data_IF_995496401254
#
_entry.id   IF_995496401254
#
_cell.length_a   1.000
_cell.length_b   1.000
_cell.length_c   1.000
_cell.angle_alpha   90.00
_cell.angle_beta   90.00
_cell.angle_gamma   90.00
#
_symmetry.space_group_name_H-M   'P 1'
#
loop_
_entity.id
_entity.type
_entity.pdbx_description
1 polymer ?
#
# COMPACT_ATOMS: atom_id res chain seq x y z
N UNK A 1 -39.57 0.33 91.23
CA UNK A 1 -39.41 1.02 90.79
C UNK A 1 -38.25 -0.23 89.62
N UNK A 2 -38.12 0.06 88.29
CA UNK A 2 -37.00 -0.71 87.52
C UNK A 2 -37.62 -2.00 87.44
N UNK A 3 -37.80 -2.35 85.60
CA UNK A 3 -37.44 -2.59 84.59
C UNK A 3 -37.00 -3.38 84.33
N UNK A 4 -36.70 -4.89 83.38
CA UNK A 4 -36.19 -5.37 82.60
C UNK A 4 -36.63 -6.10 81.96
N UNK A 5 -37.41 -5.83 80.68
CA UNK A 5 -37.99 -6.40 79.34
C UNK A 5 -36.20 -7.19 78.80
N UNK A 6 -36.37 -8.50 78.46
CA UNK A 6 -35.50 -8.63 77.30
C UNK A 6 -35.86 -9.15 76.37
N UNK A 7 -35.88 -8.66 75.70
CA UNK A 7 -36.46 -8.50 73.83
C UNK A 7 -35.18 -9.91 73.01
N UNK A 8 -36.34 -10.74 72.69
CA UNK A 8 -35.67 -11.47 72.09
C UNK A 8 -35.28 -10.60 70.40
N UNK A 9 -34.36 -10.73 69.61
CA UNK A 9 -34.13 -10.30 68.63
C UNK A 9 -34.07 -11.52 67.59
N UNK A 10 -34.44 -11.71 66.27
CA UNK A 10 -34.47 -12.99 65.37
C UNK A 10 -33.31 -12.26 64.60
N UNK A 11 -31.99 -13.09 64.73
CA UNK A 11 -31.02 -12.63 63.25
C UNK A 11 -31.74 -13.08 62.16
N UNK A 12 -31.91 -12.28 61.29
CA UNK A 12 -32.08 -12.48 59.64
C UNK A 12 -30.95 -12.54 59.27
N UNK A 13 -30.42 -13.49 58.75
CA UNK A 13 -29.47 -13.82 57.78
C UNK A 13 -29.94 -13.36 56.31
N UNK A 14 -29.34 -12.42 56.17
CA UNK A 14 -29.30 -11.97 54.61
C UNK A 14 -28.13 -12.78 53.62
N UNK A 15 -29.10 -13.78 52.96
CA UNK A 15 -27.83 -14.69 52.15
C UNK A 15 -27.90 -13.62 50.81
N UNK A 16 -26.41 -12.75 50.72
CA UNK A 16 -26.51 -12.21 49.69
C UNK A 16 -26.34 -13.42 48.41
N UNK A 17 -27.45 -13.39 47.56
CA UNK A 17 -27.38 -14.37 45.94
C UNK A 17 -25.85 -13.45 45.33
N UNK A 18 -24.61 -13.37 45.32
CA UNK A 18 -23.68 -12.68 44.21
C UNK A 18 -24.49 -13.48 42.95
N UNK A 19 -25.15 -13.33 42.39
CA UNK A 19 -25.86 -13.22 40.89
C UNK A 19 -24.58 -12.91 39.99
N UNK A 20 -23.84 -14.14 39.96
CA UNK A 20 -22.49 -14.00 38.29
C UNK A 20 -23.54 -13.61 37.48
N UNK A 21 -22.86 -12.40 37.08
CA UNK A 21 -22.74 -12.00 35.67
C UNK A 21 -22.52 -12.75 34.99
N UNK A 22 -22.90 -14.00 34.40
CA UNK A 22 -22.13 -14.80 33.42
C UNK A 22 -22.03 -14.25 32.10
N UNK A 23 -20.79 -13.74 31.82
CA UNK A 23 -20.44 -13.41 30.35
C UNK A 23 -21.49 -14.35 29.21
N UNK A 24 -21.91 -13.65 28.20
CA UNK A 24 -22.54 -14.67 27.47
C UNK A 24 -21.61 -14.55 26.28
N UNK A 25 -21.10 -16.10 26.44
CA UNK A 25 -19.57 -16.54 25.61
C UNK A 25 -20.02 -17.01 24.27
N UNK A 26 -19.85 -16.66 23.60
CA UNK A 26 -20.34 -17.50 22.07
C UNK A 26 -19.15 -18.81 21.70
N UNK A 27 -19.91 -19.91 21.99
CA UNK A 27 -19.11 -21.20 21.84
C UNK A 27 -17.88 -21.03 20.68
N UNK A 28 -18.04 -20.37 19.35
CA UNK A 28 -18.20 -20.55 18.08
C UNK A 28 -17.01 -18.90 17.73
N UNK A 29 -16.80 -18.11 19.40
CA UNK A 29 -16.04 -16.82 18.96
C UNK A 29 -14.56 -17.18 18.23
N UNK A 30 -14.01 -18.15 18.11
CA UNK A 30 -13.10 -18.17 17.14
C UNK A 30 -13.24 -18.52 15.83
N UNK A 31 -14.31 -19.00 15.39
CA UNK A 31 -14.62 -18.90 14.11
C UNK A 31 -14.42 -17.36 13.32
N UNK A 32 -15.48 -17.12 14.18
CA UNK A 32 -16.40 -15.46 13.94
C UNK A 32 -15.23 -14.29 13.91
N UNK A 33 -14.60 -14.45 14.84
CA UNK A 33 -13.40 -13.51 14.54
C UNK A 33 -12.17 -13.44 13.82
N UNK A 34 -12.17 -15.25 13.37
CA UNK A 34 -11.21 -15.24 12.32
C UNK A 34 -11.85 -14.92 11.15
N UNK A 35 -12.69 -14.23 10.85
CA UNK A 35 -13.47 -13.95 9.47
C UNK A 35 -12.71 -12.66 8.48
N UNK A 36 -12.24 -13.02 7.63
CA UNK A 36 -10.95 -11.86 6.71
C UNK A 36 -11.67 -10.89 6.58
N UNK A 37 -13.23 -10.00 7.02
CA UNK A 37 -13.71 -8.73 6.49
C UNK A 37 -13.12 -7.59 7.61
N UNK A 38 -12.97 -8.43 8.93
CA UNK A 38 -12.45 -7.42 10.03
C UNK A 38 -10.96 -7.45 9.56
N UNK A 39 -10.39 -7.85 8.87
CA UNK A 39 -8.90 -7.26 8.28
C UNK A 39 -9.06 -6.55 7.40
N UNK A 40 -9.55 -6.93 6.33
CA UNK A 40 -10.23 -6.04 4.84
C UNK A 40 -10.87 -4.70 5.15
N UNK A 41 -11.41 -4.55 6.02
CA UNK A 41 -12.22 -3.31 6.67
C UNK A 41 -11.33 -2.41 7.54
N UNK A 42 -10.19 -3.34 8.11
CA UNK A 42 -8.85 -2.53 8.64
C UNK A 42 -7.63 -1.89 8.21
N UNK A 43 -7.97 -2.64 7.05
CA UNK A 43 -6.71 -2.27 5.90
C UNK A 43 -7.24 -0.70 4.92
N UNK A 44 -8.99 -0.99 4.58
CA UNK A 44 -9.30 0.08 4.01
C UNK A 44 -9.50 1.48 4.77
N UNK A 45 -10.18 1.21 6.15
CA UNK A 45 -9.47 2.38 6.59
C UNK A 45 -8.51 3.10 6.91
N UNK A 46 -7.52 2.48 6.82
CA UNK A 46 -6.02 3.20 7.04
C UNK A 46 -5.73 4.01 5.39
N UNK A 47 -6.58 2.86 4.26
CA UNK A 47 -6.46 3.40 2.66
C UNK A 47 -7.40 5.00 2.95
N UNK A 48 -8.10 4.49 3.65
CA UNK A 48 -9.14 5.89 3.52
C UNK A 48 -8.54 7.41 4.12
N UNK A 49 -7.57 6.86 5.35
CA UNK A 49 -6.84 8.06 5.97
C UNK A 49 -5.57 8.31 4.88
N UNK A 50 -5.00 7.44 4.20
CA UNK A 50 -3.96 7.23 3.49
C UNK A 50 -4.17 8.61 2.37
N UNK A 51 -5.47 8.56 1.93
CA UNK A 51 -5.76 9.45 0.75
C UNK A 51 -6.53 10.53 1.14
N UNK A 52 -6.95 10.62 2.62
CA UNK A 52 -7.45 12.35 3.40
C UNK A 52 -5.71 12.83 4.02
N UNK A 53 -4.85 12.10 4.22
CA UNK A 53 -3.68 12.59 5.02
C UNK A 53 -2.64 12.99 3.51
N UNK A 54 -3.35 12.58 2.06
CA UNK A 54 -2.66 12.96 0.65
C UNK A 54 -1.02 12.50 0.84
N UNK A 55 -0.91 11.40 1.42
CA UNK A 55 0.35 10.48 1.38
C UNK A 55 1.07 10.31 -0.09
N UNK A 56 2.46 10.78 -0.48
CA UNK A 56 3.15 10.44 -1.30
C UNK A 56 2.73 8.71 -1.56
N UNK A 57 3.10 8.60 -3.22
CA UNK A 57 3.23 6.90 -3.47
C UNK A 57 4.04 6.40 -2.83
N UNK A 58 5.10 6.67 -2.73
CA UNK A 58 6.50 5.49 -1.87
C UNK A 58 6.05 5.73 -0.07
N UNK A 59 5.69 6.84 0.22
CA UNK A 59 5.17 6.49 1.08
C UNK A 59 4.07 6.16 1.87
N UNK A 60 3.24 5.54 1.10
CA UNK A 60 1.83 5.16 1.38
C UNK A 60 2.13 3.83 1.12
N UNK A 61 3.27 3.54 0.41
CA UNK A 61 3.93 2.08 0.08
C UNK A 61 4.24 1.49 1.94
N UNK A 62 5.35 2.38 2.50
CA UNK A 62 6.16 2.43 3.21
C UNK A 62 4.88 1.75 4.60
N UNK A 63 3.87 2.87 5.16
CA UNK A 63 2.48 2.85 5.80
C UNK A 63 1.81 1.65 5.40
N UNK A 64 1.02 0.73 4.36
CA UNK A 64 1.12 -0.55 4.05
C UNK A 64 2.35 -1.15 4.27
N UNK A 65 3.20 -1.56 4.15
CA UNK A 65 4.43 -2.60 4.64
C UNK A 65 4.51 -2.78 6.03
N UNK A 66 4.61 -1.79 6.56
CA UNK A 66 5.19 -2.12 7.92
C UNK A 66 3.58 -2.46 8.57
N UNK A 67 2.71 -1.99 8.68
CA UNK A 67 1.09 -1.88 9.29
C UNK A 67 0.64 -3.56 9.08
N UNK A 68 1.12 -4.22 7.43
CA UNK A 68 0.55 -5.43 7.28
C UNK A 68 1.76 -6.49 7.84
N UNK A 69 2.84 -5.98 7.83
CA UNK A 69 4.11 -6.84 8.71
C UNK A 69 3.63 -6.83 10.24
N UNK A 70 3.40 -5.74 10.82
CA UNK A 70 3.04 -6.01 12.26
C UNK A 70 2.08 -7.44 12.18
N UNK A 71 0.87 -6.90 11.52
CA UNK A 71 -0.65 -7.92 11.06
C UNK A 71 -0.32 -9.57 11.65
N UNK A 72 0.82 -9.67 10.05
CA UNK A 72 1.45 -11.09 9.87
C UNK A 72 2.17 -11.88 11.12
N UNK A 73 3.12 -11.08 12.16
CA UNK A 73 4.16 -11.19 12.91
C UNK A 73 3.43 -11.68 13.62
N UNK A 74 2.03 -10.98 14.48
CA UNK A 74 1.48 -11.07 15.43
C UNK A 74 0.39 -12.48 15.52
N UNK A 75 -0.08 -13.06 13.53
CA UNK A 75 -0.78 -13.82 13.35
C UNK A 75 -0.29 -15.27 13.35
N UNK A 76 1.81 -15.04 12.90
CA UNK A 76 2.44 -16.45 12.33
C UNK A 76 2.98 -16.93 13.97
N UNK A 77 2.90 -16.22 15.00
CA UNK A 77 3.13 -16.89 16.38
C UNK A 77 1.97 -17.72 16.56
N UNK A 78 0.62 -17.88 16.68
CA UNK A 78 -0.21 -18.76 16.53
C UNK A 78 -0.41 -19.57 15.22
N UNK A 79 -0.21 -19.39 13.89
CA UNK A 79 -0.41 -19.99 12.86
C UNK A 79 0.72 -20.79 12.46
N UNK A 80 0.43 -22.44 12.66
CA UNK A 80 1.65 -23.25 12.09
C UNK A 80 2.12 -23.34 10.73
N UNK A 81 0.94 -22.65 9.99
CA UNK A 81 1.50 -22.46 8.04
C UNK A 81 1.99 -21.51 7.89
N UNK A 82 2.01 -20.44 9.05
CA UNK A 82 2.64 -18.97 8.81
C UNK A 82 4.13 -19.21 9.19
N UNK A 83 5.05 -19.04 8.26
CA UNK A 83 6.35 -18.84 9.28
C UNK A 83 7.08 -17.37 9.36
N UNK A 84 7.11 -17.57 10.57
CA UNK A 84 7.69 -15.65 10.69
C UNK A 84 8.95 -15.34 9.60
N UNK A 85 8.63 -13.69 9.63
CA UNK A 85 9.55 -12.97 8.55
C UNK A 85 10.82 -12.86 9.02
N UNK A 86 10.73 -12.67 10.25
CA UNK A 86 11.73 -12.67 11.02
C UNK A 86 13.73 -13.36 10.91
N UNK A 87 14.16 -13.50 10.16
CA UNK A 87 15.53 -13.85 9.92
C UNK A 87 15.17 -14.40 8.21
N UNK A 88 13.95 -14.03 7.38
CA UNK A 88 14.21 -13.79 6.29
C UNK A 88 14.05 -12.10 5.99
N UNK A 89 13.62 -11.49 6.30
CA UNK A 89 14.17 -10.27 6.96
C UNK A 89 15.39 -9.93 7.58
N UNK A 90 16.73 -9.49 7.17
CA UNK A 90 17.44 -9.96 7.35
C UNK A 90 17.70 -9.15 9.04
N UNK A 91 16.74 -7.90 8.87
CA UNK A 91 17.28 -6.91 9.76
C UNK A 91 16.18 -6.99 10.68
N UNK A 92 15.17 -7.59 10.97
CA UNK A 92 13.72 -7.84 10.86
C UNK A 92 14.18 -8.83 12.37
N UNK A 93 14.10 -8.60 13.74
CA UNK A 93 14.08 -9.50 14.85
C UNK A 93 12.81 -10.06 15.23
N UNK A 94 12.72 -11.35 15.82
CA UNK A 94 12.26 -12.08 15.99
C UNK A 94 11.12 -11.29 17.23
N UNK A 95 10.05 -11.46 16.98
CA UNK A 95 8.97 -10.26 17.34
C UNK A 95 8.55 -10.96 18.66
N UNK A 96 8.18 -10.35 20.19
CA UNK A 96 7.34 -11.27 21.05
C UNK A 96 6.65 -12.38 21.10
N UNK A 97 6.97 -13.13 21.88
CA UNK A 97 5.84 -14.75 22.07
C UNK A 97 5.11 -14.19 22.86
N UNK A 98 3.59 -15.06 22.35
CA UNK A 98 2.67 -14.93 23.29
C UNK A 98 2.63 -14.89 24.82
N UNK A 99 2.21 -14.68 25.78
CA UNK A 99 2.00 -15.14 27.15
C UNK A 99 1.25 -16.91 27.32
N UNK A 100 2.41 -18.20 27.77
CA UNK A 100 2.12 -19.54 27.55
C UNK A 100 0.37 -19.27 28.75
N UNK A 101 0.26 -18.52 29.44
CA UNK A 101 -0.28 -18.77 30.64
C UNK A 101 -2.02 -18.36 30.39
N UNK A 102 -2.14 -17.16 29.12
CA UNK A 102 -3.15 -16.72 28.75
C UNK A 102 -3.52 -17.19 27.34
N UNK A 103 -5.19 -17.46 27.25
CA UNK A 103 -5.46 -17.71 25.83
C UNK A 103 -5.71 -16.53 25.11
N UNK A 104 -5.44 -16.78 24.28
CA UNK A 104 -5.36 -15.14 22.91
C UNK A 104 -5.89 -15.97 21.39
N UNK A 105 -6.74 -14.65 21.31
CA UNK A 105 -7.21 -15.34 19.75
C UNK A 105 -6.09 -14.40 18.92
N UNK A 106 -5.72 -15.18 17.48
CA UNK A 106 -4.49 -14.48 17.36
C UNK A 106 -4.90 -13.61 15.83
N UNK A 107 -6.32 -14.07 15.38
CA UNK A 107 -6.70 -12.91 14.69
C UNK A 107 -6.97 -11.44 15.09
N UNK A 108 -7.65 -11.54 16.15
CA UNK A 108 -7.67 -10.33 16.76
C UNK A 108 -6.52 -9.37 17.38
N UNK A 109 -5.53 -10.19 17.75
CA UNK A 109 -4.16 -9.88 17.76
C UNK A 109 -3.37 -9.32 16.53
N UNK A 110 -3.78 -9.82 15.28
CA UNK A 110 -3.43 -9.19 13.76
C UNK A 110 -3.93 -8.13 13.90
N UNK A 111 -4.98 -7.72 14.19
CA UNK A 111 -5.92 -6.93 13.77
C UNK A 111 -5.38 -5.37 14.56
N UNK A 112 -4.83 -5.87 15.98
CA UNK A 112 -4.66 -4.54 16.87
C UNK A 112 -3.14 -4.38 16.65
N UNK A 113 -2.47 -4.90 16.29
CA UNK A 113 -0.97 -5.36 15.55
C UNK A 113 -1.11 -4.05 14.65
N UNK A 114 -2.22 -4.87 13.31
CA UNK A 114 -1.89 -3.84 11.98
C UNK A 114 -2.43 -2.67 12.26
N UNK A 115 -3.02 -2.19 13.07
CA UNK A 115 -3.89 -0.83 13.29
C UNK A 115 -3.05 0.13 13.81
N UNK A 116 -2.12 -0.26 14.92
CA UNK A 116 -1.48 0.40 15.74
C UNK A 116 -0.39 1.19 15.17
N UNK A 117 0.37 -0.40 14.03
CA UNK A 117 1.34 0.20 13.63
C UNK A 117 0.56 1.31 12.40
N UNK A 118 -0.11 1.18 11.75
CA UNK A 118 -0.76 1.78 10.77
C UNK A 118 -1.36 3.52 11.02
N UNK A 119 -1.62 3.57 12.58
CA UNK A 119 -2.01 4.76 13.01
C UNK A 119 -0.86 5.73 13.35
N UNK A 120 0.34 4.63 13.70
CA UNK A 120 1.42 5.37 13.98
C UNK A 120 2.51 5.88 13.02
N UNK A 121 2.05 5.61 11.63
CA UNK A 121 2.39 5.96 10.10
C UNK A 121 1.77 7.16 9.70
N UNK A 122 0.12 7.60 10.11
CA UNK A 122 -0.23 8.61 9.62
C UNK A 122 -0.44 9.71 10.58
N UNK A 123 -0.95 10.79 9.71
CA UNK A 123 -1.28 12.48 10.69
C UNK A 123 -2.45 12.32 11.47
N UNK A 124 -3.29 11.77 10.20
CA UNK A 124 -5.31 11.65 11.34
C UNK A 124 -4.92 10.56 11.90
N UNK A 125 -4.71 10.57 13.04
CA UNK A 125 -5.04 8.96 14.48
C UNK A 125 -6.39 8.78 14.55
N UNK A 126 -7.13 10.34 14.79
CA UNK A 126 -8.40 9.97 15.29
C UNK A 126 -9.08 9.77 14.56
N UNK A 127 -9.04 9.50 13.37
CA UNK A 127 -9.88 8.82 12.44
C UNK A 127 -9.96 7.75 12.44
N UNK A 128 -8.62 7.05 12.32
CA UNK A 128 -8.09 5.78 12.43
C UNK A 128 -8.82 4.77 13.95
N UNK A 129 -8.10 5.35 15.18
CA UNK A 129 -8.64 5.54 16.34
C UNK A 129 -9.78 4.96 16.47
N UNK A 130 -10.57 5.98 15.96
CA UNK A 130 -12.51 6.12 16.04
C UNK A 130 -12.81 4.43 15.52
N UNK A 131 -12.20 4.48 13.97
CA UNK A 131 -13.04 2.81 13.37
C UNK A 131 -11.88 1.66 14.16
N UNK A 132 -11.12 1.99 15.25
CA UNK A 132 -10.50 0.97 15.72
C UNK A 132 -11.76 0.55 17.22
N UNK A 133 -11.81 1.57 17.50
CA UNK A 133 -12.87 1.52 19.09
C UNK A 133 -14.23 1.04 18.35
N UNK A 134 -15.00 1.31 17.35
CA UNK A 134 -16.21 0.69 16.29
C UNK A 134 -15.84 -0.76 16.23
N UNK A 135 -14.48 -1.19 15.44
CA UNK A 135 -13.89 -2.51 15.14
C UNK A 135 -14.05 -3.64 16.56
N UNK A 136 -13.20 -2.99 17.74
CA UNK A 136 -12.94 -3.78 18.81
C UNK A 136 -14.91 -3.99 19.37
N UNK A 137 -15.59 -3.19 18.98
CA UNK A 137 -17.11 -3.09 19.98
C UNK A 137 -17.78 -4.60 18.90
N UNK A 138 -17.53 -4.36 17.74
CA UNK A 138 -18.06 -5.26 16.85
C UNK A 138 -17.78 -6.71 17.39
N UNK A 139 -16.46 -6.57 17.83
CA UNK A 139 -15.85 -8.16 18.35
C UNK A 139 -16.43 -8.55 19.40
N UNK A 140 -16.43 -7.72 20.45
CA UNK A 140 -16.93 -8.11 21.87
C UNK A 140 -18.13 -7.82 21.20
N UNK A 141 -19.21 -8.03 20.66
CA UNK A 141 -20.20 -7.91 20.29
C UNK A 141 -20.34 -9.64 20.39
N UNK A 142 -19.65 -10.56 19.82
CA UNK A 142 -19.46 -11.39 19.05
C UNK A 142 -19.75 -12.44 20.23
N UNK A 143 -19.30 -12.03 21.64
CA UNK A 143 -19.50 -12.35 22.77
C UNK A 143 -18.47 -13.42 23.01
N UNK A 144 -17.10 -12.42 22.56
CA UNK A 144 -15.54 -13.30 23.21
C UNK A 144 -15.30 -13.06 24.22
N UNK A 145 -14.58 -14.21 25.15
CA UNK A 145 -14.41 -13.31 26.88
C UNK A 145 -13.78 -12.27 26.74
N UNK A 146 -13.77 -11.37 27.89
CA UNK A 146 -13.33 -10.08 28.04
C UNK A 146 -11.65 -10.66 28.38
N UNK A 147 -11.22 -11.57 29.27
CA UNK A 147 -10.18 -11.86 29.43
C UNK A 147 -9.29 -12.38 27.92
N UNK A 148 -9.66 -12.91 26.88
CA UNK A 148 -9.55 -13.20 25.73
C UNK A 148 -8.84 -12.12 24.72
N UNK A 149 -10.13 -10.96 24.91
CA UNK A 149 -10.56 -9.98 23.98
C UNK A 149 -8.88 -9.29 24.30
N UNK A 150 -9.03 -8.78 25.93
CA UNK A 150 -7.66 -7.67 26.31
C UNK A 150 -6.46 -8.67 25.75
N UNK A 151 -6.31 -9.82 26.41
CA UNK A 151 -4.67 -10.48 25.92
C UNK A 151 -4.29 -10.58 24.84
N UNK A 152 -5.33 -10.71 23.56
CA UNK A 152 -5.39 -10.23 22.14
C UNK A 152 -4.88 -9.10 21.70
N UNK A 153 -5.55 -8.21 22.10
CA UNK A 153 -5.34 -6.65 21.72
C UNK A 153 -3.80 -6.60 22.34
N UNK A 154 -3.77 -6.85 23.56
CA UNK A 154 -2.52 -6.53 24.35
C UNK A 154 -1.36 -7.09 23.56
N UNK A 155 -1.71 -8.67 23.33
CA UNK A 155 -0.47 -9.10 22.76
C UNK A 155 -0.42 -8.65 20.99
N UNK A 156 -0.94 -8.35 20.58
CA UNK A 156 -1.23 -7.50 19.03
C UNK A 156 0.01 -5.82 19.58
N UNK A 157 -0.57 -5.54 20.53
CA UNK A 157 0.36 -3.92 21.23
C UNK A 157 1.79 -4.11 20.97
N UNK A 158 2.14 -5.29 21.80
CA UNK A 158 3.13 -5.92 22.11
C UNK A 158 4.13 -5.86 20.71
N UNK A 159 3.67 -6.88 19.58
CA UNK A 159 4.21 -6.95 18.44
C UNK A 159 4.13 -5.70 17.72
N UNK A 160 3.28 -4.62 17.37
CA UNK A 160 3.14 -3.49 16.94
C UNK A 160 4.48 -2.66 17.48
N UNK A 161 4.72 -2.52 19.06
CA UNK A 161 5.82 -1.82 19.63
C UNK A 161 7.16 -2.28 19.20
N UNK A 162 6.97 -3.49 19.10
CA UNK A 162 8.12 -4.12 18.36
C UNK A 162 9.07 -3.69 16.83
N UNK A 163 7.41 -3.69 15.78
CA UNK A 163 7.96 -3.41 14.60
C UNK A 163 7.87 -1.68 14.42
N UNK A 164 7.26 -1.14 15.80
CA UNK A 164 7.62 0.26 15.55
C UNK A 164 8.88 0.60 16.13
N UNK A 165 9.04 0.43 16.70
CA UNK A 165 11.54 0.15 17.21
C UNK A 165 11.62 -0.13 15.82
N UNK A 166 11.22 -1.12 15.45
CA UNK A 166 12.06 -1.60 13.96
C UNK A 166 12.31 -0.51 13.20
N UNK A 167 10.97 -0.01 12.95
CA UNK A 167 11.19 0.91 10.96
C UNK A 167 11.78 2.43 11.87
N UNK A 168 11.96 2.35 13.22
CA UNK A 168 12.51 3.66 13.46
C UNK A 168 13.76 4.03 12.90
N UNK A 169 14.60 2.35 12.75
CA UNK A 169 16.34 2.58 12.48
C UNK A 169 16.05 2.20 10.62
N UNK A 170 14.95 2.78 9.72
CA UNK A 170 14.93 2.42 8.59
C UNK A 170 15.47 3.87 7.99
N UNK A 171 15.87 4.79 8.25
CA UNK A 171 15.95 5.92 7.76
C UNK A 171 15.20 7.04 7.07
N UNK A 172 14.10 6.73 7.85
CA UNK A 172 12.90 7.93 7.24
C UNK A 172 12.48 9.29 7.67
N UNK A 173 12.67 9.12 9.29
CA UNK A 173 12.84 10.30 9.84
C UNK A 173 14.16 11.26 9.54
N UNK A 174 15.21 10.64 9.47
CA UNK A 174 16.39 11.40 8.74
C UNK A 174 15.81 12.37 7.36
N UNK A 175 15.78 11.19 6.71
CA UNK A 175 15.05 11.47 5.64
C UNK A 175 14.30 13.10 5.39
N UNK A 176 13.66 13.39 6.31
CA UNK A 176 12.79 14.17 6.21
C UNK A 176 13.65 15.81 6.06
N UNK A 177 14.89 15.71 6.65
CA UNK A 177 15.71 16.55 6.69
C UNK A 177 16.94 16.70 5.68
N UNK A 178 16.86 15.54 5.10
CA UNK A 178 17.74 16.01 3.42
C UNK A 178 16.73 17.25 2.50
N UNK A 179 18.54 17.65 1.89
CA UNK A 179 18.42 18.14 0.78
C UNK A 179 16.96 17.88 -0.33
N UNK A 180 16.37 18.56 -0.51
CA UNK A 180 15.62 18.96 -1.58
C UNK A 180 16.21 18.76 -3.15
N UNK A 181 15.19 18.06 -4.51
CA UNK A 181 16.15 17.96 -5.42
C UNK A 181 16.03 19.23 -5.99
N UNK A 182 17.45 19.13 -6.47
CA UNK A 182 18.23 20.99 -7.01
C UNK A 182 17.81 20.95 -8.66
N UNK A 183 16.85 21.51 -8.80
CA UNK A 183 16.67 22.05 -10.50
C UNK A 183 18.03 22.50 -11.09
N UNK A 184 18.32 22.12 -12.28
CA UNK A 184 19.49 22.63 -13.06
C UNK A 184 18.73 23.02 -14.46
N UNK A 185 19.91 23.53 -15.14
CA UNK A 185 19.49 24.40 -16.27
C UNK A 185 19.90 23.25 -17.40
N UNK A 186 20.38 22.19 -17.09
CA UNK A 186 20.51 21.31 -18.29
C UNK A 186 19.22 20.84 -18.97
N UNK A 187 18.73 20.65 -20.09
CA UNK A 187 17.08 20.36 -20.58
C UNK A 187 16.76 18.97 -20.69
N UNK A 188 18.01 18.28 -20.09
CA UNK A 188 17.93 16.21 -20.16
C UNK A 188 16.98 16.42 -18.87
N UNK A 189 17.03 17.17 -17.81
CA UNK A 189 16.84 17.41 -16.42
C UNK A 189 15.71 17.71 -16.06
N UNK A 190 14.83 16.60 -15.05
CA UNK A 190 14.02 16.88 -14.98
C UNK A 190 13.49 18.39 -14.10
N UNK A 191 12.42 18.89 -14.63
CA UNK A 191 12.19 20.18 -14.29
C UNK A 191 10.48 19.97 -13.29
N UNK A 192 9.84 20.82 -11.77
CA UNK A 192 8.70 20.90 -12.02
C UNK A 192 7.82 21.05 -13.51
N UNK A 193 6.72 20.55 -13.25
CA UNK A 193 5.65 20.84 -14.63
C UNK A 193 4.67 21.84 -13.63
N UNK A 194 3.73 22.69 -15.07
CA UNK A 194 2.44 23.17 -14.48
C UNK A 194 1.91 22.38 -13.99
N UNK A 195 0.61 22.61 -13.54
CA UNK A 195 0.37 24.22 -12.90
C UNK A 195 1.19 24.24 -11.85
N UNK A 196 1.14 23.29 -10.79
CA UNK A 196 2.34 23.96 -9.57
C UNK A 196 3.21 24.05 -9.43
N UNK A 197 4.21 23.47 -10.20
CA UNK A 197 5.32 23.13 -10.38
C UNK A 197 6.60 22.90 -8.70
N UNK A 198 6.06 21.88 -8.44
CA UNK A 198 5.97 21.06 -6.65
C UNK A 198 7.49 20.50 -6.64
N UNK A 199 8.12 21.05 -6.09
CA UNK A 199 9.47 20.14 -5.70
C UNK A 199 8.98 18.68 -6.13
N UNK A 200 10.14 18.16 -6.39
CA UNK A 200 10.64 16.62 -6.54
C UNK A 200 10.12 16.15 -5.36
N UNK A 201 9.25 14.82 -5.36
CA UNK A 201 8.84 13.98 -4.25
C UNK A 201 9.41 13.19 -4.14
N UNK A 202 10.18 13.31 -2.73
CA UNK A 202 10.71 11.86 -1.99
C UNK A 202 12.40 11.86 -2.85
N UNK A 203 13.08 12.83 -2.90
CA UNK A 203 14.72 12.37 -3.64
C UNK A 203 15.73 11.65 -3.02
N UNK A 204 15.53 11.45 -1.68
CA UNK A 204 16.21 10.33 -1.21
C UNK A 204 15.52 9.09 -0.48
N UNK A 205 14.44 8.81 -1.24
CA UNK A 205 13.64 7.53 -0.91
C UNK A 205 14.50 6.40 -1.37
N UNK A 206 15.64 6.30 -2.17
CA UNK A 206 16.35 5.41 -2.63
C UNK A 206 17.33 4.99 -1.36
N UNK A 207 17.50 6.15 0.23
CA UNK A 207 18.12 5.74 0.99
C UNK A 207 17.34 4.92 2.46
N UNK A 208 16.02 4.83 2.31
CA UNK A 208 15.29 3.89 2.45
C UNK A 208 16.05 3.09 2.65
N UNK A 209 15.46 1.82 4.20
CA UNK A 209 15.78 0.92 4.21
C UNK A 209 15.08 -0.73 3.68
N UNK A 210 15.49 -1.05 2.25
CA UNK A 210 14.35 -2.00 1.73
C UNK A 210 14.70 -3.37 3.25
N UNK A 211 13.40 -4.19 2.48
CA UNK A 211 12.65 -5.45 3.08
C UNK A 211 14.17 -6.22 2.48
N UNK A 212 13.34 -6.76 1.18
CA UNK A 212 14.09 -8.00 1.15
C UNK A 212 15.50 -7.62 -0.43
N UNK A 213 15.54 -6.57 -0.84
CA UNK A 213 16.28 -6.03 -1.32
C UNK A 213 17.90 -6.09 -0.49
N UNK A 214 18.72 -6.65 -1.23
CA UNK A 214 20.34 -6.48 -0.74
C UNK A 214 20.63 -4.44 -0.91
N UNK A 215 20.44 -4.18 -1.86
CA UNK A 215 20.64 -2.51 -2.20
C UNK A 215 19.55 -1.51 -2.94
N UNK A 216 19.35 -0.53 -3.05
CA UNK A 216 17.82 0.12 -3.90
C UNK A 216 18.34 0.06 -5.03
N UNK A 217 19.53 0.08 -5.69
CA UNK A 217 20.06 0.16 -7.14
C UNK A 217 20.42 -1.78 -7.26
N UNK A 218 19.83 -3.08 -6.41
CA UNK A 218 19.78 -4.32 -7.30
C UNK A 218 19.44 -4.43 -8.33
N UNK A 219 18.29 -3.83 -9.00
CA UNK A 219 17.40 -3.72 -10.13
C UNK A 219 17.60 -2.49 -10.75
N UNK A 220 18.51 -2.21 -10.90
CA UNK A 220 18.69 -0.88 -11.92
C UNK A 220 18.77 -0.94 -13.26
N UNK A 221 18.06 -0.60 -13.77
CA UNK A 221 17.59 -1.09 -15.03
C UNK A 221 18.27 -0.22 -16.00
N UNK A 222 18.41 -0.64 -17.57
CA UNK A 222 19.00 0.29 -18.41
C UNK A 222 19.01 1.54 -18.27
N UNK A 223 19.85 2.58 -18.76
CA UNK A 223 19.53 4.20 -19.19
C UNK A 223 18.56 4.66 -19.84
N UNK A 224 17.73 5.71 -19.67
CA UNK A 224 16.83 5.75 -20.69
C UNK A 224 17.14 6.28 -21.99
N UNK A 225 16.28 7.03 -23.11
CA UNK A 225 16.96 7.08 -24.19
C UNK A 225 17.81 8.60 -24.19
N UNK A 226 19.00 8.74 -24.87
CA UNK A 226 19.59 9.98 -24.75
C UNK A 226 19.23 10.80 -24.99
N UNK A 227 19.36 11.73 -24.46
CA UNK A 227 18.40 12.97 -24.79
C UNK A 227 18.82 13.91 -26.02
N UNK A 228 18.44 14.14 -26.95
CA UNK A 228 19.16 14.64 -28.16
C UNK A 228 17.46 15.52 -28.96
N UNK A 229 17.38 16.62 -28.87
CA UNK A 229 16.51 17.83 -29.50
C UNK A 229 16.57 17.82 -31.14
N UNK A 230 17.36 16.61 -31.44
CA UNK A 230 17.58 17.12 -33.50
C UNK A 230 16.00 16.49 -34.07
N UNK A 231 15.18 16.63 -34.47
CA UNK A 231 14.43 16.01 -35.44
C UNK A 231 14.66 14.82 -36.25
N UNK A 232 14.22 13.74 -35.91
CA UNK A 232 14.41 12.29 -35.97
C UNK A 232 15.48 11.36 -35.52
N UNK A 233 16.19 12.06 -34.47
CA UNK A 233 16.80 11.30 -33.69
C UNK A 233 15.63 10.11 -32.66
N UNK A 234 16.40 8.99 -31.68
CA UNK A 234 15.66 7.65 -31.08
C UNK A 234 14.59 8.63 -30.12
N UNK A 235 15.29 9.75 -29.43
CA UNK A 235 14.62 10.37 -27.94
C UNK A 235 13.42 11.57 -29.26
N UNK A 236 13.88 11.98 -30.22
CA UNK A 236 12.60 12.60 -30.38
C UNK A 236 11.31 12.17 -31.00
N UNK A 237 11.70 10.90 -31.53
CA UNK A 237 10.78 10.14 -31.84
C UNK A 237 9.99 9.10 -30.95
N UNK A 238 10.34 9.25 -29.54
CA UNK A 238 10.28 8.65 -28.35
C UNK A 238 9.45 9.89 -27.94
N UNK A 239 9.35 10.79 -28.21
CA UNK A 239 8.13 12.00 -27.51
C UNK A 239 7.00 12.24 -28.48
N UNK A 240 7.71 11.99 -30.04
CA UNK A 240 6.57 11.81 -31.16
C UNK A 240 5.28 10.52 -30.66
N UNK A 241 6.42 9.17 -30.11
CA UNK A 241 5.36 8.30 -30.03
C UNK A 241 4.39 9.07 -28.81
N UNK A 242 4.64 9.94 -27.76
CA UNK A 242 3.83 10.07 -26.39
C UNK A 242 2.48 11.18 -27.01
N UNK A 243 3.26 12.42 -27.98
CA UNK A 243 2.76 13.43 -28.95
C UNK A 243 1.30 12.73 -29.34
N UNK A 244 1.76 11.66 -30.40
CA UNK A 244 0.86 11.03 -30.92
C UNK A 244 -0.30 9.81 -30.07
N UNK A 245 -0.24 9.47 -29.10
CA UNK A 245 -0.51 8.82 -28.34
C UNK A 245 -2.51 8.39 -28.53
N UNK A 246 -2.74 9.40 -28.36
CA UNK A 246 -4.07 9.89 -28.75
C UNK A 246 -4.73 10.25 -29.88
N UNK A 247 -3.94 10.37 -31.03
CA UNK A 247 -4.07 10.98 -32.02
C UNK A 247 -4.74 9.25 -33.32
N UNK A 248 -5.41 9.14 -32.44
CA UNK A 248 -6.22 7.46 -33.45
C UNK A 248 -7.64 7.80 -34.33
N UNK A 249 -7.46 7.54 -35.17
CA UNK A 249 -8.46 7.92 -36.09
C UNK A 249 -9.90 7.03 -35.54
N UNK A 250 -9.81 5.50 -34.80
CA UNK A 250 -11.12 4.89 -34.30
C UNK A 250 -11.75 5.55 -32.92
N UNK A 251 -12.94 6.61 -32.87
CA UNK A 251 -13.20 6.73 -32.11
C UNK A 251 -13.24 6.16 -30.53
N UNK A 252 -13.91 4.66 -31.18
CA UNK A 252 -13.65 3.86 -29.52
C UNK A 252 -12.32 3.55 -28.97
N UNK A 253 -11.21 3.44 -29.75
CA UNK A 253 -10.16 3.13 -29.34
C UNK A 253 -9.64 4.31 -28.80
N UNK A 254 -9.80 6.08 -29.27
CA UNK A 254 -9.49 6.08 -28.51
C UNK A 254 -10.05 6.91 -27.32
N UNK A 255 -11.36 6.79 -26.98
CA UNK A 255 -12.33 6.35 -25.62
C UNK A 255 -11.38 5.42 -24.97
N UNK A 256 -11.37 4.02 -25.13
CA UNK A 256 -10.74 3.02 -24.69
C UNK A 256 -9.26 3.40 -24.00
N UNK A 257 -8.24 4.45 -24.65
CA UNK A 257 -7.15 4.78 -24.47
C UNK A 257 -7.15 5.65 -23.28
N UNK A 258 -8.33 6.81 -23.46
CA UNK A 258 -8.82 7.95 -22.50
C UNK A 258 -9.19 7.04 -20.62
N UNK A 259 -9.95 6.35 -21.11
CA UNK A 259 -10.26 5.72 -19.86
C UNK A 259 -9.23 4.48 -19.24
N UNK A 260 -8.60 3.97 -19.79
CA UNK A 260 -7.24 3.11 -19.53
C UNK A 260 -6.58 4.38 -18.66
N UNK A 261 -6.25 5.38 -19.29
CA UNK A 261 -5.54 6.15 -18.60
C UNK A 261 -5.71 7.08 -17.24
N UNK A 262 -7.53 7.25 -17.41
CA UNK A 262 -8.02 7.58 -16.37
C UNK A 262 -8.14 6.89 -14.84
N UNK A 263 -8.69 5.42 -15.35
CA UNK A 263 -8.57 4.25 -14.60
C UNK A 263 -6.95 4.25 -13.92
N UNK A 264 -5.96 4.42 -14.21
CA UNK A 264 -4.73 3.77 -13.62
C UNK A 264 -4.24 5.55 -13.36
N UNK A 265 -5.01 6.49 -13.11
CA UNK A 265 -3.94 7.58 -12.86
C UNK A 265 -3.74 8.01 -11.58
N UNK A 266 -4.11 7.74 -10.17
CA UNK A 266 -3.96 7.55 -9.18
C UNK A 266 -2.88 8.43 -8.50
N UNK A 267 -3.14 9.72 -9.31
CA UNK A 267 -2.14 10.85 -8.84
C UNK A 267 -2.82 11.42 -7.66
N UNK A 268 -2.50 11.36 -6.78
CA UNK A 268 -3.22 11.89 -5.37
C UNK A 268 -2.65 13.83 -5.38
N UNK A 269 -1.88 14.35 -6.53
CA UNK A 269 -1.78 15.63 -6.79
C UNK A 269 -2.07 16.23 -7.71
N UNK A 270 -3.79 15.62 -8.47
CA UNK A 270 -4.21 16.70 -9.47
C UNK A 270 -5.20 17.50 -8.58
N UNK A 271 -4.60 18.73 -9.39
CA UNK A 271 -5.31 19.67 -8.48
C UNK A 271 -5.61 21.19 -9.79
N UNK A 272 -6.87 21.74 -9.36
CA UNK A 272 -7.65 22.55 -10.11
C UNK A 272 -7.57 23.99 -9.78
N UNK A 273 -7.36 24.89 -10.70
CA UNK A 273 -6.82 26.34 -10.55
C UNK A 273 -8.09 26.96 -11.67
N UNK A 274 -8.78 27.50 -10.62
CA UNK A 274 -10.31 28.17 -11.03
C UNK A 274 -10.18 29.59 -10.33
N UNK A 275 -9.50 30.72 -11.28
CA UNK A 275 -9.49 31.90 -11.09
C UNK A 275 -8.72 31.72 -9.69
N UNK A 276 -8.82 32.08 -8.23
CA UNK A 276 -7.82 32.36 -7.37
C UNK A 276 -7.94 31.02 -6.21
N UNK A 277 -9.13 29.94 -6.93
CA UNK A 277 -9.62 28.98 -6.14
C UNK A 277 -8.33 27.86 -6.14
N UNK A 278 -7.79 27.43 -5.57
CA UNK A 278 -7.90 25.72 -5.35
C UNK A 278 -8.17 24.60 -5.12
N UNK A 279 -8.26 23.49 -5.42
CA UNK A 279 -8.93 22.15 -5.29
C UNK A 279 -8.02 21.10 -5.39
N UNK A 280 -7.94 20.21 -4.68
CA UNK A 280 -7.44 18.87 -5.40
C UNK A 280 -8.94 17.89 -5.18
N UNK A 281 -8.63 16.84 -6.52
CA UNK A 281 -9.12 15.76 -6.49
C UNK A 281 -8.80 14.52 -6.17
N UNK A 282 -9.11 14.08 -4.93
CA UNK A 282 -8.96 12.95 -3.90
C UNK A 282 -9.06 11.79 -4.55
N UNK A 283 -7.66 11.38 -4.73
CA UNK A 283 -7.50 9.88 -5.63
C UNK A 283 -7.07 9.12 -4.40
N UNK A 284 -6.69 7.65 -4.72
CA UNK A 284 -6.01 6.41 -4.01
C UNK A 284 -4.40 6.85 -4.99
N UNK A 285 -3.50 6.44 -4.73
CA UNK A 285 -1.95 6.00 -5.16
C UNK A 285 -2.12 4.60 -5.61
N UNK A 286 -1.25 4.50 -6.60
CA UNK A 286 -1.14 3.21 -6.96
C UNK A 286 -0.47 2.06 -6.30
N UNK A 287 -0.16 2.68 -4.75
CA UNK A 287 -0.32 1.33 -3.93
C UNK A 287 -1.47 0.50 -3.75
N UNK A 288 -1.92 1.87 -2.87
CA UNK A 288 -3.65 1.81 -2.49
C UNK A 288 -4.38 1.14 -3.28
N UNK A 289 -4.38 1.58 -4.72
CA UNK A 289 -5.20 0.19 -5.88
C UNK A 289 -4.67 -0.85 -5.61
N UNK A 290 -3.38 -1.23 -5.67
CA UNK A 290 -3.13 -2.81 -5.79
C UNK A 290 -3.46 -3.52 -4.15
N UNK A 291 -3.95 -2.47 -3.17
CA UNK A 291 -4.30 -2.90 -2.08
C UNK A 291 -5.71 -3.47 -2.45
N UNK A 292 -6.27 -2.46 -3.12
CA UNK A 292 -7.95 -2.77 -3.15
C UNK A 292 -7.85 -3.92 -4.13
N UNK A 293 -7.34 -3.98 -5.26
CA UNK A 293 -7.09 -5.72 -5.89
C UNK A 293 -6.91 -6.10 -4.71
N UNK A 294 -6.25 -6.42 -4.12
CA UNK A 294 -5.29 -7.33 -2.83
C UNK A 294 -6.54 -7.70 -2.30
N UNK A 295 -7.62 -6.90 -1.61
CA UNK A 295 -8.57 -7.21 -0.96
C UNK A 295 -10.13 -8.08 -2.07
N UNK A 296 -9.46 -7.58 -3.11
CA UNK A 296 -11.12 -8.14 -3.95
C UNK A 296 -11.05 -9.66 -4.52
N UNK A 297 -9.87 -9.10 -5.14
CA UNK A 297 -9.24 -11.18 -5.44
C UNK A 297 -9.01 -12.21 -4.21
N UNK A 298 -8.61 -11.23 -2.75
CA UNK A 298 -8.64 -12.18 -1.40
C UNK A 298 -9.88 -12.94 -1.46
N UNK A 299 -11.19 -12.12 -1.58
CA UNK A 299 -12.13 -12.37 -1.62
C UNK A 299 -13.24 -13.07 -2.57
N UNK A 300 -12.41 -12.92 -3.67
CA UNK A 300 -12.94 -14.32 -5.33
C UNK A 300 -12.49 -15.25 -4.72
N UNK A 301 -11.09 -15.30 -4.44
CA UNK A 301 -10.77 -16.32 -3.99
C UNK A 301 -10.75 -17.22 -2.80
N UNK A 302 -11.83 -16.87 -2.03
CA UNK A 302 -12.19 -17.11 -0.77
C UNK A 302 -11.27 -17.15 0.14
N UNK A 303 -10.04 -16.55 0.22
CA UNK A 303 -9.04 -16.39 1.60
C UNK A 303 -9.78 -16.69 2.44
N UNK A 304 -8.59 -17.45 3.46
CA UNK A 304 -9.16 -17.34 4.57
C UNK A 304 -8.50 -16.18 5.73
N UNK A 305 -8.48 -16.15 6.70
CA UNK A 305 -7.83 -15.43 7.57
C UNK A 305 -6.22 -15.16 7.01
N UNK A 306 -5.35 -15.88 7.41
CA UNK A 306 -4.21 -16.09 7.33
C UNK A 306 -3.54 -15.60 6.22
N UNK A 307 -4.04 -16.22 4.90
CA UNK A 307 -4.19 -16.13 3.53
C UNK A 307 -4.55 -14.37 2.94
N UNK A 308 -5.08 -14.27 3.59
CA UNK A 308 -5.69 -12.97 3.63
C UNK A 308 -4.58 -11.84 3.67
N UNK A 309 -3.82 -11.95 5.53
CA UNK A 309 -2.65 -11.71 5.78
C UNK A 309 -1.55 -11.13 5.16
N UNK A 310 -1.05 -12.93 5.19
CA UNK A 310 -0.10 -13.14 4.22
C UNK A 310 -0.01 -12.29 2.95
N UNK A 311 -1.41 -12.21 2.01
CA UNK A 311 -1.41 -11.59 0.89
C UNK A 311 -0.98 -10.27 1.31
N UNK A 312 -1.87 -9.14 2.63
CA UNK A 312 -1.55 -7.54 2.25
C UNK A 312 0.27 -7.80 2.69
N UNK A 313 0.87 -8.67 3.32
CA UNK A 313 2.01 -9.17 4.27
C UNK A 313 2.85 -8.61 2.63
N UNK A 314 2.38 -9.17 1.91
CA UNK A 314 3.36 -9.85 1.05
C UNK A 314 3.53 -8.77 -0.58
N UNK A 315 2.10 -8.67 -0.69
CA UNK A 315 2.10 -7.19 -1.75
C UNK A 315 2.58 -5.87 -0.58
N UNK A 316 2.52 -5.80 -0.37
CA UNK A 316 3.03 -4.16 0.50
C UNK A 316 4.41 -3.92 0.21
N UNK A 317 4.86 -5.43 0.95
CA UNK A 317 6.63 -5.56 1.20
C UNK A 317 6.92 -5.20 -0.60
N UNK A 318 6.79 -6.05 -1.59
CA UNK A 318 6.86 -6.40 -2.89
C UNK A 318 6.78 -4.40 -3.26
N UNK A 319 5.16 -3.87 -2.77
CA UNK A 319 5.24 -2.59 -3.30
C UNK A 319 6.59 -1.35 -2.62
N UNK A 320 6.62 -1.37 -1.61
CA UNK A 320 7.34 -0.84 -0.93
C UNK A 320 9.02 -0.83 -1.57
N UNK A 321 9.60 -2.19 -1.76
CA UNK A 321 10.78 -2.33 -2.47
C UNK A 321 11.04 -1.81 -3.43
N UNK A 322 9.99 -2.42 -4.56
CA UNK A 322 9.73 -1.65 -5.48
C UNK A 322 9.69 0.12 -5.88
N UNK A 323 8.86 0.73 -5.33
CA UNK A 323 8.98 1.73 -5.00
C UNK A 323 10.37 2.71 -4.61
N UNK A 324 11.00 1.66 -3.67
CA UNK A 324 12.86 1.98 -3.42
C UNK A 324 13.47 1.94 -4.99
N UNK A 325 13.41 1.06 -5.28
CA UNK A 325 13.82 0.71 -6.76
C UNK A 325 13.58 1.82 -7.69
N UNK A 326 12.66 1.74 -7.99
CA UNK A 326 11.99 2.82 -9.09
C UNK A 326 12.58 4.33 -8.29
N UNK A 327 12.80 5.16 -7.22
CA UNK A 327 13.22 6.53 -6.64
C UNK A 327 14.60 6.27 -6.92
N UNK A 328 15.17 4.90 -6.60
CA UNK A 328 16.51 5.31 -7.13
C UNK A 328 16.59 5.68 -8.53
N UNK A 329 16.18 4.98 -9.47
CA UNK A 329 16.08 5.13 -10.60
C UNK A 329 16.13 6.87 -11.45
N UNK A 330 14.31 7.00 -10.72
CA UNK A 330 14.01 8.20 -11.20
C UNK A 330 14.97 9.51 -10.62
N UNK A 331 15.93 9.29 -9.59
CA UNK A 331 16.77 10.38 -9.21
C UNK A 331 18.39 10.43 -9.25
N UNK A 332 18.88 9.18 -10.19
CA UNK A 332 19.87 8.80 -10.88
C UNK A 332 19.57 9.60 -12.24
N UNK A 333 18.51 9.11 -12.90
CA UNK A 333 18.49 9.42 -14.35
C UNK A 333 18.08 11.45 -14.09
N UNK A 334 17.41 11.15 -13.47
CA UNK A 334 16.71 12.56 -13.52
C UNK A 334 16.30 13.01 -14.74
N UNK A 335 15.46 12.66 -15.66
CA UNK A 335 15.12 12.67 -17.15
C UNK A 335 13.98 13.83 -16.80
N UNK A 336 14.05 14.40 -18.03
CA UNK A 336 13.05 15.26 -18.03
C UNK A 336 11.89 15.04 -18.61
N UNK A 337 10.39 15.24 -18.06
CA UNK A 337 8.95 14.67 -18.66
C UNK A 337 8.67 15.02 -20.26
N UNK A 338 7.81 14.15 -20.89
CA UNK A 338 7.28 14.36 -21.87
C UNK A 338 6.68 15.92 -22.56
N UNK A 339 5.75 16.35 -21.76
CA UNK A 339 5.08 17.85 -21.89
C UNK A 339 6.65 18.92 -21.78
N UNK A 340 7.19 19.25 -20.88
CA UNK A 340 8.64 19.68 -20.86
C UNK A 340 9.24 19.77 -22.22
N UNK A 341 9.64 18.38 -23.00
CA UNK A 341 10.16 18.36 -24.42
C UNK A 341 9.36 18.98 -25.27
N UNK A 342 7.74 18.54 -25.21
CA UNK A 342 7.28 18.55 -26.46
C UNK A 342 6.72 19.95 -26.56
N UNK A 343 6.56 20.79 -25.39
CA UNK A 343 5.89 22.08 -25.59
C UNK A 343 7.17 23.12 -25.96
N UNK A 344 8.49 22.57 -25.90
CA UNK A 344 10.15 23.10 -26.08
C UNK A 344 10.13 23.03 -27.70
N UNK A 345 9.90 21.92 -28.38
CA UNK A 345 10.67 21.22 -29.17
C UNK A 345 9.38 21.00 -30.33
N UNK A 346 8.25 20.69 -30.28
CA UNK A 346 7.12 19.85 -31.19
C UNK A 346 5.70 20.64 -30.96
N UNK A 347 5.43 21.34 -30.06
CA UNK A 347 3.85 22.28 -30.34
C UNK A 347 3.68 22.40 -28.54
N UNK A 348 3.79 23.53 -28.80
CA UNK A 348 3.85 24.87 -27.75
C UNK A 348 2.56 24.74 -26.97
N UNK A 349 1.35 24.31 -26.98
CA UNK A 349 -0.05 24.29 -27.01
C UNK A 349 -0.52 23.18 -27.00
N UNK A 350 0.73 21.90 -26.30
CA UNK A 350 0.11 20.03 -26.37
C UNK A 350 0.08 20.48 -24.51
N UNK A 351 -0.99 19.61 -23.83
CA UNK A 351 -1.03 19.21 -22.90
C UNK A 351 -1.34 17.93 -22.74
N UNK A 352 -0.41 16.91 -21.94
CA UNK A 352 -0.79 15.58 -21.19
C UNK A 352 -1.83 15.22 -20.93
N UNK A 353 -2.71 14.18 -21.16
CA UNK A 353 -4.45 13.78 -20.70
C UNK A 353 -4.03 13.99 -19.15
N UNK A 354 -3.18 13.49 -18.33
CA UNK A 354 -2.92 13.39 -17.13
C UNK A 354 -2.38 14.89 -16.98
N UNK A 355 -2.37 15.28 -15.61
CA UNK A 355 -1.18 15.97 -15.12
C UNK A 355 -0.12 15.23 -14.51
N UNK A 356 0.92 15.76 -14.97
CA UNK A 356 2.49 15.14 -14.45
C UNK A 356 2.55 15.19 -12.97
N UNK A 357 3.36 14.25 -12.87
CA UNK A 357 3.16 13.89 -11.39
C UNK A 357 4.43 14.33 -10.87
N UNK A 358 4.59 14.88 -9.79
CA UNK A 358 6.08 15.93 -9.56
C UNK A 358 7.25 15.10 -9.38
N UNK A 359 8.02 14.33 -10.39
CA UNK A 359 9.24 13.31 -10.15
C UNK A 359 9.17 13.44 -11.07
N UNK A 360 10.61 12.83 -11.29
CA UNK A 360 11.54 12.34 -12.52
C UNK A 360 11.02 11.26 -13.41
N UNK A 361 10.80 11.38 -14.51
CA UNK A 361 10.59 10.47 -15.89
C UNK A 361 10.78 8.84 -15.78
N UNK A 362 11.92 8.58 -15.44
CA UNK A 362 12.35 7.25 -15.70
C UNK A 362 12.99 6.47 -14.70
N UNK A 363 12.57 5.36 -14.31
CA UNK A 363 11.34 4.65 -14.80
C UNK A 363 9.81 4.49 -14.39
N UNK A 364 9.07 4.36 -14.66
CA UNK A 364 7.83 3.83 -14.72
C UNK A 364 7.20 3.57 -12.88
N UNK A 365 6.55 4.12 -11.99
CA UNK A 365 6.51 3.95 -10.90
C UNK A 365 5.19 2.83 -10.86
N UNK A 366 4.24 3.31 -11.61
CA UNK A 366 3.29 2.56 -11.86
C UNK A 366 3.68 1.26 -12.42
N UNK A 367 4.55 1.03 -13.41
CA UNK A 367 5.15 -0.07 -14.21
C UNK A 367 5.80 -1.05 -13.31
N UNK A 368 6.48 -0.47 -12.73
CA UNK A 368 7.25 -1.34 -11.32
C UNK A 368 6.60 -1.76 -10.15
N UNK A 369 5.50 -0.65 -9.84
CA UNK A 369 4.67 -1.42 -8.63
C UNK A 369 3.68 -2.21 -9.22
N UNK A 370 3.12 -2.17 -10.23
CA UNK A 370 2.00 -2.73 -10.53
C UNK A 370 2.80 -4.26 -11.04
N UNK A 371 3.88 -4.36 -11.39
CA UNK A 371 4.27 -5.97 -12.37
C UNK A 371 5.01 -6.35 -10.76
N UNK A 372 5.33 -5.41 -9.67
CA UNK A 372 6.02 -6.24 -9.04
C UNK A 372 4.63 -6.84 -7.78
N UNK A 373 3.45 -6.08 -7.63
CA UNK A 373 2.49 -7.04 -6.91
C UNK A 373 1.97 -7.84 -7.10
N UNK A 374 1.72 -7.61 -8.79
CA UNK A 374 0.84 -9.12 -9.50
C UNK A 374 2.11 -9.99 -9.80
N UNK A 375 3.03 -9.59 -9.63
CA UNK A 375 3.98 -11.26 -9.10
C UNK A 375 3.76 -11.89 -8.16
N UNK A 376 3.58 -11.42 -7.02
CA UNK A 376 3.14 -11.47 -5.78
C UNK A 376 1.68 -12.37 -5.40
N UNK A 377 0.94 -11.37 -6.10
CA UNK A 377 -0.55 -11.86 -6.44
C UNK A 377 -0.68 -12.90 -7.23
N UNK A 378 0.06 -13.09 -8.22
CA UNK A 378 0.01 -14.56 -8.77
C UNK A 378 0.76 -15.78 -8.35
N UNK A 379 1.85 -15.30 -7.85
CA UNK A 379 2.10 -16.72 -6.69
C UNK A 379 0.89 -17.24 -5.59
N UNK A 380 0.65 -16.04 -5.59
CA UNK A 380 -0.71 -16.59 -4.02
C UNK A 380 -2.21 -17.06 -4.92
N UNK A 381 -2.01 -17.02 -6.06
CA UNK A 381 -3.57 -17.17 -6.28
C UNK A 381 -3.97 -17.65 -8.02
N UNK A 382 -2.53 -17.55 -8.22
CA UNK A 382 -2.07 -18.35 -9.59
C UNK A 382 -2.00 -17.22 -10.89
N UNK A 383 -1.35 -17.92 -12.09
CA UNK A 383 -1.46 -17.38 -13.43
C UNK A 383 -2.58 -16.86 -13.89
N UNK A 384 -3.46 -17.67 -14.30
CA UNK A 384 -4.38 -17.21 -15.00
C UNK A 384 -5.99 -16.89 -14.13
N UNK A 385 -5.73 -16.02 -12.65
CA UNK A 385 -6.86 -15.48 -12.42
C UNK A 385 -7.38 -14.56 -12.60
N UNK A 386 -8.54 -14.42 -13.16
CA UNK A 386 -9.43 -13.43 -13.73
C UNK A 386 -10.24 -13.22 -12.44
N UNK A 387 -10.37 -11.38 -12.46
CA UNK A 387 -11.24 -10.58 -11.62
C UNK A 387 -11.84 -9.40 -12.35
N UNK A 388 -13.11 -8.83 -11.30
CA UNK A 388 -13.27 -7.22 -12.39
C UNK A 388 -13.00 -6.43 -10.80
N UNK A 389 -11.76 -5.22 -11.47
CA UNK A 389 -11.42 -4.92 -10.76
C UNK A 389 -12.92 -2.94 -10.03
N UNK A 390 -13.30 -3.55 -9.23
CA UNK A 390 -14.18 -2.07 -8.99
C UNK A 390 -13.00 -1.06 -8.14
N UNK A 391 -12.36 -1.22 -7.45
CA UNK A 391 -11.63 -0.25 -6.61
C UNK A 391 -11.64 1.35 -6.63
N UNK A 392 -12.14 1.75 -8.35
CA UNK A 392 -12.00 3.01 -8.94
C UNK A 392 -13.30 3.49 -8.90
N UNK A 393 -14.75 2.50 -8.56
CA UNK A 393 -15.94 3.23 -8.16
C UNK A 393 -16.25 3.78 -7.35
N UNK A 394 -15.70 3.95 -5.98
CA UNK A 394 -15.43 4.77 -5.62
C UNK A 394 -15.03 6.33 -5.91
N UNK A 395 -14.26 6.16 -6.91
CA UNK A 395 -14.07 7.60 -7.41
C UNK A 395 -14.25 8.11 -8.80
N UNK A 396 -15.60 7.99 -8.73
CA UNK A 396 -16.54 7.85 -9.72
C UNK A 396 -16.40 7.47 -11.66
N UNK A 397 -15.26 6.20 -11.11
CA UNK A 397 -15.16 5.62 -12.45
C UNK A 397 -15.57 4.42 -12.50
N UNK A 398 -15.24 3.63 -14.03
CA UNK A 398 -16.51 2.23 -14.29
C UNK A 398 -15.16 0.89 -13.60
N UNK A 399 -15.86 0.06 -13.14
CA UNK A 399 -14.99 -1.11 -12.97
C UNK A 399 -14.18 -1.61 -14.49
N UNK A 400 -13.31 -2.76 -14.08
CA UNK A 400 -12.64 -3.12 -15.39
C UNK A 400 -12.09 -3.99 -14.88
N UNK A 401 -12.41 -5.00 -16.14
CA UNK A 401 -12.26 -7.05 -16.22
C UNK A 401 -11.37 -7.43 -16.46
N UNK A 402 -10.03 -8.15 -15.58
CA UNK A 402 -8.98 -9.08 -15.85
C UNK A 402 -8.66 -10.08 -16.26
N UNK A 403 -8.03 -10.66 -17.41
CA UNK A 403 -7.87 -12.06 -17.38
C UNK A 403 -6.82 -12.94 -16.30
N UNK A 404 -5.73 -11.57 -15.80
CA UNK A 404 -4.65 -11.91 -14.83
C UNK A 404 -4.20 -10.87 -14.25
N UNK A 405 -3.66 -11.29 -12.64
CA UNK A 405 -2.69 -10.05 -12.18
C UNK A 405 -1.91 -9.30 -13.66
N UNK A 406 -1.04 -10.53 -14.38
CA UNK A 406 -0.14 -9.40 -15.35
C UNK A 406 -1.04 -8.61 -16.05
N UNK A 407 -1.66 -9.37 -16.80
CA UNK A 407 -3.01 -8.23 -18.10
C UNK A 407 -3.13 -6.96 -16.90
N UNK A 408 -3.57 -6.85 -15.65
CA UNK A 408 -3.89 -5.92 -15.03
C UNK A 408 -2.29 -4.49 -14.93
N UNK A 409 -1.63 -5.53 -14.84
CA UNK A 409 -0.16 -4.38 -14.56
C UNK A 409 0.20 -4.38 -15.67
N UNK A 410 -0.03 -4.63 -17.16
CA UNK A 410 0.80 -4.26 -18.45
C UNK A 410 -0.27 -3.31 -18.92
N UNK A 411 -1.74 -3.32 -18.22
CA UNK A 411 -3.16 -2.16 -18.17
C UNK A 411 -2.51 -0.65 -18.31
N UNK A 412 -2.05 -1.13 -16.79
CA UNK A 412 -1.41 -0.29 -15.57
C UNK A 412 -0.30 0.98 -16.43
N UNK A 413 0.82 -0.10 -16.58
CA UNK A 413 1.96 0.40 -17.73
C UNK A 413 1.52 1.46 -18.63
N UNK A 414 0.91 0.86 -19.79
CA UNK A 414 0.85 1.32 -20.58
C UNK A 414 -0.39 2.64 -21.07
N UNK A 415 -1.02 2.50 -19.75
CA UNK A 415 -1.75 4.00 -19.29
C UNK A 415 -0.92 5.09 -19.15
N UNK A 416 0.10 4.52 -18.97
CA UNK A 416 0.98 6.26 -18.89
C UNK A 416 1.63 6.29 -19.82
N UNK A 417 1.31 5.86 -21.14
CA UNK A 417 1.86 6.45 -22.32
C UNK A 417 0.43 7.08 -23.03
N UNK A 418 -0.89 6.41 -23.13
CA UNK A 418 -1.82 7.09 -23.37
C UNK A 418 -2.02 8.14 -22.20
N UNK A 419 -1.93 8.28 -21.42
CA UNK A 419 -1.99 9.51 -20.19
C UNK A 419 -1.04 10.93 -20.17
N UNK A 420 -0.10 10.67 -21.34
CA UNK A 420 0.91 11.58 -22.13
C UNK A 420 1.90 11.83 -21.72
N UNK A 421 2.45 11.26 -20.42
CA UNK A 421 3.10 11.61 -19.52
C UNK A 421 4.58 10.55 -18.97
N UNK A 422 4.74 9.43 -19.95
CA UNK A 422 6.02 8.72 -19.68
C UNK A 422 6.60 7.66 -21.00
N UNK A 423 7.56 8.31 -21.51
CA UNK A 423 8.07 7.70 -22.77
C UNK A 423 8.41 5.94 -22.72
N UNK A 424 7.55 5.34 -23.81
CA UNK A 424 7.92 3.72 -23.50
C UNK A 424 9.07 3.15 -23.24
N UNK A 425 10.56 3.64 -23.54
CA UNK A 425 11.13 2.81 -21.93
C UNK A 425 10.88 3.15 -20.70
N UNK A 426 10.80 3.74 -20.53
CA UNK A 426 10.31 4.42 -19.04
C UNK A 426 9.30 3.08 -18.47
N UNK A 427 8.24 3.10 -19.22
CA UNK A 427 7.48 1.75 -19.05
C UNK A 427 7.57 0.41 -19.32
N UNK A 428 8.66 -0.07 -20.24
CA UNK A 428 9.15 -1.37 -20.57
C UNK A 428 10.35 -1.53 -19.26
N UNK A 429 10.96 -0.96 -19.30
CA UNK A 429 12.44 -1.36 -18.76
C UNK A 429 11.54 -1.33 -17.32
N UNK A 430 10.53 -0.61 -16.32
CA UNK A 430 9.78 -0.30 -15.20
C UNK A 430 9.01 -1.77 -15.09
N UNK A 431 8.41 -2.34 -15.89
CA UNK A 431 7.81 -3.63 -15.99
C UNK A 431 8.66 -4.53 -15.91
N UNK A 432 10.30 -4.68 -16.18
CA UNK A 432 11.34 -5.57 -16.24
C UNK A 432 11.52 -5.29 -14.60
N UNK A 433 11.43 -4.01 -14.28
CA UNK A 433 12.47 -3.60 -13.09
C UNK A 433 11.22 -4.52 -12.03
N UNK A 434 10.01 -4.21 -12.28
CA UNK A 434 9.02 -4.64 -11.31
C UNK A 434 9.04 -6.09 -11.01
N UNK A 435 9.02 -6.87 -12.17
CA UNK A 435 9.41 -8.28 -12.07
C UNK A 435 10.48 -8.98 -11.61
N UNK A 436 11.65 -8.33 -11.36
CA UNK A 436 12.39 -8.55 -11.09
C UNK A 436 12.75 -8.73 -9.11
N UNK A 437 11.99 -7.04 -8.78
CA UNK A 437 11.86 -7.12 -7.47
C UNK A 437 10.55 -8.18 -6.75
N UNK A 438 9.04 -8.48 -7.72
CA UNK A 438 8.80 -9.12 -6.89
C UNK A 438 9.03 -10.71 -6.45
N UNK A 439 9.82 -11.35 -7.42
CA UNK A 439 10.33 -12.04 -8.14
C UNK A 439 11.54 -12.46 -6.92
N UNK A 440 12.50 -11.67 -6.67
CA UNK A 440 13.35 -11.35 -5.40
C UNK A 440 13.02 -11.62 -4.18
N UNK A 441 11.22 -11.09 -4.09
CA UNK A 441 10.93 -10.97 -3.07
C UNK A 441 10.28 -12.07 -2.37
N UNK A 442 9.75 -13.60 -3.24
CA UNK A 442 8.60 -14.49 -3.28
C UNK A 442 11.01 -15.16 -3.55
N UNK A 443 11.72 -15.46 -3.67
CA UNK A 443 12.47 -16.00 -3.31
C UNK A 443 13.05 -15.78 -2.19
N UNK A 444 13.48 -15.06 -1.60
CA UNK A 444 13.29 -14.43 -0.50
C UNK A 444 12.77 -14.84 0.83
N UNK A 445 11.84 -14.53 0.62
CA UNK A 445 10.58 -14.72 1.75
C UNK A 445 10.06 -15.98 1.61
N UNK A 446 9.93 -16.72 0.38
CA UNK A 446 9.44 -18.42 0.38
C UNK A 446 9.90 -19.15 -0.12
N UNK A 447 11.53 -19.30 -0.36
CA UNK A 447 12.37 -19.98 -0.93
C UNK A 447 11.96 -20.44 -2.37
N UNK A 448 11.48 -19.89 -3.10
CA UNK A 448 10.85 -20.20 -4.48
C UNK A 448 12.49 -20.45 -5.53
N UNK A 449 12.67 -21.31 -6.02
CA UNK A 449 13.65 -21.20 -7.60
C UNK A 449 13.00 -20.90 -8.95
N UNK A 450 13.33 -19.47 -9.18
CA UNK A 450 12.62 -19.07 -9.92
C UNK A 450 13.64 -19.56 -11.16
N UNK A 451 12.71 -20.34 -12.40
CA UNK A 451 13.38 -21.01 -13.46
C UNK A 451 13.57 -19.53 -14.32
N UNK A 452 14.32 -19.24 -14.90
CA UNK A 452 14.39 -18.20 -15.73
C UNK A 452 14.33 -19.50 -17.62
N UNK A 453 13.07 -18.72 -17.53
CA UNK A 453 12.82 -19.04 -18.80
C UNK A 453 13.17 -18.24 -20.47
#
# INVERSE_FOLDING_TARGET
MQLARHLLLPLVTLSLLVTSCGEDINPNYQEEVAQPEFYHRSVKQLTDVIVHDIFSPPVAGRIYAYSSIAGYEALAAGDPELESLAGRIPHLAPAPAPNSDVEISYPIAAIAAQQKVGKSLIFSEDRLQTFTDSLVIEIDDIGVPDEVLFASIEYGHRVADHVIAWYDGDLYKQSRTFPKYSVTRDPSKWQPTPPDYMDGIEPSWAKIRPFTLESADQFKPKPPTEYDPKEGSDWFKGAEIVYDALKVEDEAERAERIAIAKFWDCNPYVSHHVGHMMFATKKITPGGHWINITAITSRLAKADFAKTVEAYALVSMAMHDGFISCWDEKYRSNLVRPETFINTHIDEDWAPLLQTPPFPEHTSGHSVVSRACAIVLTDLYGEDFAFTDDSEVEYDLPERSYTSFKHASEEAAISRLYGGIHYMPAITEGVIQGENVGNHLLQKLRGKVISKK
#
